data_IF_070608347760
#
_entry.id   IF_070608347760
#
_cell.length_a   1.000
_cell.length_b   1.000
_cell.length_c   1.000
_cell.angle_alpha   90.00
_cell.angle_beta   90.00
_cell.angle_gamma   90.00
#
_symmetry.space_group_name_H-M   'P 1'
#
loop_
_entity.id
_entity.type
_entity.pdbx_description
1 polymer ?
#
# COMPACT_ATOMS: atom_id res chain seq x y z
N UNK A 1 28.05 -10.09 -15.20
CA UNK A 1 27.75 -9.14 -16.26
C UNK A 1 26.52 -8.64 -15.60
N UNK A 2 26.43 -7.12 -16.08
CA UNK A 2 24.95 -6.87 -15.50
C UNK A 2 24.14 -6.87 -16.81
N UNK A 3 23.41 -8.17 -16.61
CA UNK A 3 21.79 -8.43 -17.61
C UNK A 3 20.89 -7.11 -17.73
N UNK A 4 21.56 -6.08 -17.45
CA UNK A 4 20.61 -5.09 -17.40
C UNK A 4 20.07 -4.70 -18.73
N UNK A 5 18.94 -4.59 -19.40
CA UNK A 5 18.57 -4.73 -20.32
C UNK A 5 18.49 -5.85 -21.72
N UNK A 6 18.88 -6.87 -21.35
CA UNK A 6 18.57 -7.88 -22.57
C UNK A 6 17.40 -8.60 -22.48
N UNK A 7 16.82 -8.23 -23.69
CA UNK A 7 15.22 -8.93 -23.71
C UNK A 7 15.03 -10.66 -23.55
N UNK A 8 14.21 -10.48 -22.34
CA UNK A 8 13.68 -11.52 -21.80
C UNK A 8 13.26 -12.49 -23.20
N UNK A 9 13.69 -14.15 -23.60
CA UNK A 9 12.84 -14.71 -24.50
C UNK A 9 12.27 -15.91 -24.15
N UNK A 10 11.50 -16.50 -25.14
CA UNK A 10 10.66 -17.82 -24.54
C UNK A 10 12.20 -19.00 -24.11
N UNK A 11 12.09 -19.74 -23.79
CA UNK A 11 13.22 -21.17 -23.82
C UNK A 11 12.70 -22.30 -24.46
N UNK A 12 11.40 -22.44 -25.41
CA UNK A 12 11.43 -23.03 -26.40
C UNK A 12 11.17 -22.26 -27.62
N UNK A 13 10.36 -21.79 -28.05
CA UNK A 13 10.05 -21.03 -29.36
C UNK A 13 11.32 -19.95 -29.95
N UNK A 14 11.98 -19.19 -28.75
CA UNK A 14 12.77 -17.59 -29.21
C UNK A 14 11.85 -16.76 -29.40
N UNK A 15 10.66 -16.54 -29.32
CA UNK A 15 9.70 -15.21 -28.81
C UNK A 15 10.36 -14.06 -28.21
N UNK A 16 10.33 -13.04 -28.72
CA UNK A 16 10.44 -12.37 -27.36
C UNK A 16 9.58 -12.31 -26.47
N UNK A 17 9.40 -12.11 -24.97
CA UNK A 17 8.50 -12.14 -23.85
C UNK A 17 8.68 -10.77 -23.07
N UNK A 18 7.39 -9.58 -23.40
CA UNK A 18 7.59 -8.92 -22.21
C UNK A 18 7.35 -9.53 -20.76
N UNK A 19 7.89 -8.46 -19.99
CA UNK A 19 8.13 -8.79 -18.65
C UNK A 19 7.76 -7.67 -17.90
N UNK A 20 6.87 -7.80 -17.36
CA UNK A 20 5.99 -6.71 -16.30
C UNK A 20 7.35 -6.37 -15.27
N UNK A 21 7.25 -4.73 -15.20
CA UNK A 21 8.77 -4.35 -14.05
C UNK A 21 7.84 -5.59 -12.63
N UNK A 22 8.86 -5.98 -11.84
CA UNK A 22 8.58 -6.19 -10.74
C UNK A 22 9.90 -6.93 -9.83
N UNK A 23 9.77 -6.79 -8.53
CA UNK A 23 10.84 -7.00 -7.91
C UNK A 23 10.92 -9.36 -7.66
N UNK A 24 9.68 -9.41 -8.33
CA UNK A 24 9.42 -10.58 -7.53
C UNK A 24 9.60 -12.04 -8.59
N UNK A 25 10.05 -13.23 -8.71
CA UNK A 25 10.01 -14.17 -9.25
C UNK A 25 8.91 -14.35 -9.73
N UNK A 26 8.52 -14.58 -11.10
CA UNK A 26 7.13 -14.53 -12.12
C UNK A 26 7.42 -15.57 -13.20
N UNK A 27 5.87 -16.34 -13.56
CA UNK A 27 5.67 -17.15 -14.85
C UNK A 27 5.10 -16.36 -15.89
N UNK A 28 5.93 -16.09 -16.71
CA UNK A 28 5.70 -15.62 -18.00
C UNK A 28 5.19 -16.35 -19.18
N UNK A 29 3.71 -16.71 -19.13
CA UNK A 29 3.45 -17.73 -20.28
C UNK A 29 3.91 -16.87 -22.05
N UNK A 30 4.17 -17.42 -22.83
CA UNK A 30 4.66 -17.04 -23.96
C UNK A 30 3.34 -17.13 -24.66
N UNK A 31 3.03 -15.96 -25.09
CA UNK A 31 1.97 -15.64 -26.46
C UNK A 31 2.15 -16.48 -27.67
N UNK A 32 2.88 -17.07 -27.95
CA UNK A 32 2.98 -17.89 -29.54
C UNK A 32 3.10 -19.12 -29.07
N UNK A 33 3.67 -19.70 -28.06
CA UNK A 33 3.55 -21.35 -27.99
C UNK A 33 3.38 -21.57 -26.85
N UNK A 34 2.60 -20.95 -25.98
CA UNK A 34 1.72 -21.11 -24.40
C UNK A 34 2.93 -21.78 -23.38
N UNK A 35 3.91 -21.68 -23.83
CA UNK A 35 5.34 -22.51 -22.78
C UNK A 35 5.21 -21.03 -21.74
N UNK A 36 5.01 -22.33 -20.35
CA UNK A 36 5.48 -21.16 -19.24
C UNK A 36 6.86 -20.68 -18.93
N UNK A 37 7.46 -19.52 -18.92
CA UNK A 37 8.56 -19.11 -18.73
C UNK A 37 9.05 -18.71 -16.70
N UNK A 38 9.82 -19.25 -16.12
CA UNK A 38 10.35 -18.07 -15.21
C UNK A 38 11.13 -17.39 -15.56
N UNK A 39 10.82 -16.13 -14.72
CA UNK A 39 11.86 -14.74 -14.91
C UNK A 39 11.66 -14.79 -13.43
N UNK A 40 13.16 -14.49 -13.16
CA UNK A 40 14.28 -14.01 -11.99
C UNK A 40 14.49 -12.93 -12.29
N UNK A 41 14.16 -11.76 -11.25
CA UNK A 41 14.63 -10.14 -11.18
C UNK A 41 16.48 -11.15 -10.16
N UNK A 42 17.00 -10.10 -11.25
CA UNK A 42 18.45 -10.48 -10.49
C UNK A 42 18.75 -9.55 -8.96
N UNK A 43 19.98 -10.28 -7.92
CA UNK A 43 19.57 -10.40 -6.83
C UNK A 43 19.47 -8.78 -6.28
N UNK A 44 20.11 -7.72 -7.40
CA UNK A 44 20.10 -6.17 -6.69
C UNK A 44 18.82 -5.58 -6.96
N UNK A 45 17.89 -6.15 -8.00
CA UNK A 45 16.91 -5.93 -8.53
C UNK A 45 15.81 -6.17 -7.11
N UNK A 46 15.71 -7.44 -6.82
CA UNK A 46 15.21 -7.82 -5.55
C UNK A 46 15.56 -7.53 -4.61
N UNK A 47 16.54 -6.86 -3.95
CA UNK A 47 17.13 -6.03 -2.87
C UNK A 47 16.46 -4.48 -2.41
N UNK A 48 15.76 -4.11 -4.05
CA UNK A 48 15.15 -3.07 -3.94
C UNK A 48 13.53 -2.99 -3.62
N UNK A 49 12.78 -4.38 -3.51
CA UNK A 49 11.97 -3.88 -2.65
C UNK A 49 12.00 -3.57 -1.29
N UNK A 50 12.92 -4.03 -0.28
CA UNK A 50 13.17 -3.16 0.66
C UNK A 50 13.36 -2.05 0.47
N UNK A 51 13.70 -1.28 0.04
CA UNK A 51 13.30 -0.01 -0.49
C UNK A 51 11.56 0.70 -0.81
N UNK A 52 11.00 -0.36 -0.57
CA UNK A 52 9.69 0.05 -1.52
C UNK A 52 8.99 0.73 0.41
N UNK A 53 8.72 0.21 1.10
CA UNK A 53 8.34 0.46 2.47
C UNK A 53 8.90 1.96 2.75
N UNK A 54 9.97 2.21 2.70
CA UNK A 54 10.49 3.78 3.60
C UNK A 54 10.12 4.32 2.16
N UNK A 55 10.22 3.93 1.10
CA UNK A 55 9.81 5.26 0.23
C UNK A 55 8.19 5.62 0.19
N UNK A 56 7.52 4.52 0.61
CA UNK A 56 6.37 4.79 0.92
C UNK A 56 5.65 6.00 2.10
N UNK A 57 6.16 5.68 3.15
CA UNK A 57 6.68 6.20 4.27
C UNK A 57 7.00 7.77 4.01
N UNK A 58 8.17 8.24 3.31
CA UNK A 58 8.42 9.24 3.04
C UNK A 58 7.50 9.97 1.78
N UNK A 59 6.66 9.09 1.05
CA UNK A 59 5.92 9.75 -0.18
C UNK A 59 4.45 9.93 1.16
N UNK A 60 4.40 9.69 2.06
CA UNK A 60 2.87 9.80 3.01
C UNK A 60 3.89 10.48 3.93
N UNK A 61 4.52 11.26 4.25
CA UNK A 61 5.15 12.21 4.91
C UNK A 61 4.58 13.46 5.75
N UNK A 62 3.84 14.23 5.13
CA UNK A 62 2.96 14.96 4.98
C UNK A 62 1.54 14.79 5.78
N UNK A 63 1.23 13.89 5.07
CA UNK A 63 0.26 12.89 5.28
C UNK A 63 0.20 12.39 6.94
N UNK A 64 1.00 11.68 7.15
CA UNK A 64 1.70 11.27 9.03
C UNK A 64 1.69 12.17 9.70
N UNK A 65 2.36 13.51 9.23
CA UNK A 65 2.54 14.86 10.18
C UNK A 65 0.65 14.93 10.70
N UNK A 66 0.08 15.44 9.65
CA UNK A 66 -1.18 15.81 9.79
C UNK A 66 -2.22 14.93 10.81
N UNK A 67 -1.70 13.45 10.78
CA UNK A 67 -2.42 12.21 11.59
C UNK A 67 -1.63 12.27 13.03
N UNK A 68 -0.34 12.61 13.20
CA UNK A 68 0.31 12.65 14.11
C UNK A 68 -0.69 14.21 15.33
N UNK A 69 -0.43 15.08 14.63
CA UNK A 69 -1.42 16.41 14.85
C UNK A 69 -2.55 16.39 15.38
N UNK A 70 -3.04 15.66 14.42
CA UNK A 70 -4.94 14.96 15.42
C UNK A 70 -4.99 14.60 15.88
N UNK A 71 -4.39 13.60 16.13
CA UNK A 71 -4.00 12.66 17.47
C UNK A 71 -4.10 13.62 18.63
N UNK A 72 -2.93 14.35 18.23
CA UNK A 72 -2.28 15.36 19.82
C UNK A 72 -3.49 16.14 19.89
N UNK A 73 -4.47 16.53 18.99
CA UNK A 73 -5.35 17.46 19.19
C UNK A 73 -6.50 16.39 20.07
N UNK A 74 -6.80 15.16 19.83
CA UNK A 74 -7.89 14.43 20.31
C UNK A 74 -7.45 14.08 21.73
N UNK A 75 -5.86 13.88 22.02
CA UNK A 75 -5.48 13.18 23.08
C UNK A 75 -5.24 14.68 24.43
N UNK A 76 -5.47 15.48 23.46
CA UNK A 76 -5.16 17.09 24.78
C UNK A 76 -6.68 17.68 24.83
N UNK A 77 -7.66 17.24 24.29
CA UNK A 77 -9.17 17.74 24.30
C UNK A 77 -9.53 17.74 25.69
N UNK A 78 -10.16 18.14 26.46
CA UNK A 78 -10.85 18.12 27.60
C UNK A 78 -12.40 18.52 27.47
N UNK A 79 -13.15 17.93 27.10
CA UNK A 79 -13.96 16.98 27.22
C UNK A 79 -13.11 16.60 25.30
N UNK A 80 -13.37 15.23 25.13
CA UNK A 80 -12.92 14.72 23.72
C UNK A 80 -14.33 14.38 22.89
N UNK A 81 -14.61 14.98 22.10
CA UNK A 81 -15.59 14.98 21.01
C UNK A 81 -15.73 14.35 19.82
N UNK A 82 -16.89 14.05 19.26
CA UNK A 82 -17.21 13.70 17.89
C UNK A 82 -15.87 14.04 17.34
N UNK A 83 -16.17 15.49 16.75
CA UNK A 83 -15.40 16.16 15.91
C UNK A 83 -13.70 15.99 16.29
N UNK A 84 -13.04 15.46 17.38
CA UNK A 84 -11.84 15.43 17.72
C UNK A 84 -11.52 14.00 16.93
N UNK A 85 -12.27 12.75 16.87
CA UNK A 85 -12.44 11.47 16.75
C UNK A 85 -12.41 11.53 15.14
N UNK A 86 -13.24 11.92 14.79
CA UNK A 86 -13.77 12.45 13.05
C UNK A 86 -12.20 13.11 12.48
N UNK A 87 -11.77 14.35 13.26
CA UNK A 87 -10.87 14.50 12.92
C UNK A 87 -9.33 13.98 12.29
N UNK A 88 -9.09 12.91 13.16
CA UNK A 88 -8.01 11.75 13.54
C UNK A 88 -8.19 10.49 12.54
N UNK A 89 -9.34 10.34 12.49
CA UNK A 89 -10.07 9.04 11.37
C UNK A 89 -9.81 9.67 9.86
N UNK A 90 -10.36 11.17 9.80
CA UNK A 90 -9.98 11.28 8.53
C UNK A 90 -7.93 11.39 8.22
N UNK A 91 -7.47 12.09 9.33
CA UNK A 91 -6.14 11.73 8.74
C UNK A 91 -5.25 10.58 8.80
N UNK A 92 -5.98 9.43 9.45
CA UNK A 92 -5.32 7.91 9.14
C UNK A 92 -5.55 7.77 7.93
N UNK A 93 -6.99 8.08 7.35
CA UNK A 93 -7.59 7.67 6.00
C UNK A 93 -6.49 8.23 5.08
N UNK A 94 -6.41 9.80 4.88
CA UNK A 94 -5.34 10.41 3.98
C UNK A 94 -4.04 9.83 4.61
N UNK A 95 -2.92 9.61 5.61
CA UNK A 95 -2.30 8.91 5.41
C UNK A 95 -2.35 7.42 4.66
N UNK A 96 -3.25 6.42 5.19
CA UNK A 96 -2.68 5.09 4.86
C UNK A 96 -3.09 5.01 2.99
N UNK A 97 -3.92 6.39 2.45
CA UNK A 97 -4.14 6.50 1.38
C UNK A 97 -3.02 6.68 0.50
N UNK A 98 -2.24 8.03 0.94
CA UNK A 98 -1.31 8.46 0.57
C UNK A 98 -0.12 7.16 0.03
N UNK A 99 0.03 6.37 1.58
CA UNK A 99 1.04 5.18 1.77
C UNK A 99 0.94 4.37 0.55
N UNK A 100 -0.61 3.78 0.44
CA UNK A 100 -0.67 2.48 -0.25
C UNK A 100 -0.92 2.99 -2.17
N UNK A 101 -1.29 4.50 -1.89
CA UNK A 101 -1.07 4.80 -3.36
C UNK A 101 0.28 5.03 -3.79
N UNK A 102 1.85 5.14 -2.98
CA UNK A 102 2.52 5.46 -3.26
C UNK A 102 3.21 3.76 -3.75
N UNK A 103 2.38 2.67 -3.01
CA UNK A 103 2.69 1.32 -3.11
C UNK A 103 2.88 1.04 -3.89
N UNK A 104 1.12 1.31 -4.63
CA UNK A 104 0.74 0.73 -6.11
C UNK A 104 1.21 1.36 -7.02
N UNK A 105 2.08 2.77 -7.21
CA UNK A 105 3.24 3.20 -7.89
C UNK A 105 4.26 2.41 -8.04
N UNK A 106 4.73 2.43 -6.98
CA UNK A 106 6.29 1.20 -6.99
C UNK A 106 5.83 -0.69 -7.29
N UNK A 107 4.49 -1.15 -7.17
CA UNK A 107 4.40 -2.13 -6.84
C UNK A 107 2.84 -2.10 -7.51
N UNK A 108 2.79 -2.41 -9.01
CA UNK A 108 1.27 -2.32 -9.69
C UNK A 108 0.13 -3.39 -9.58
N UNK A 109 1.15 -4.88 -9.32
CA UNK A 109 0.35 -5.72 -9.08
C UNK A 109 -0.31 -5.80 -7.42
N UNK A 110 0.03 -4.92 -6.46
CA UNK A 110 -0.39 -4.43 -5.16
C UNK A 110 -2.01 -3.64 -5.41
N UNK A 111 -2.48 -3.35 -6.55
CA UNK A 111 -3.70 -2.15 -7.03
C UNK A 111 -5.11 -3.29 -6.42
N UNK A 112 -4.96 -4.31 -7.10
CA UNK A 112 -6.51 -5.11 -7.12
C UNK A 112 -6.26 -5.50 -5.45
N UNK A 113 -5.82 -4.78 -4.71
CA UNK A 113 -5.57 -5.35 -2.89
C UNK A 113 -5.93 -4.09 -2.49
N UNK A 114 -6.18 -2.96 -2.94
CA UNK A 114 -5.76 -1.47 -2.27
C UNK A 114 -6.94 -1.16 -1.63
N UNK A 115 -8.79 -1.47 -1.66
CA UNK A 115 -9.37 -1.10 -0.92
C UNK A 115 -9.50 -1.96 0.29
N UNK A 116 -8.69 -3.34 0.00
CA UNK A 116 -8.55 -5.01 1.13
C UNK A 116 -7.52 -4.25 2.32
N UNK A 117 -6.55 -3.61 1.78
CA UNK A 117 -5.63 -3.55 2.42
C UNK A 117 -5.86 -1.71 3.26
N UNK A 118 -6.04 -0.89 2.76
CA UNK A 118 -6.60 -0.33 3.38
C UNK A 118 -8.15 -0.53 4.90
N UNK A 119 -9.03 -1.41 4.52
CA UNK A 119 -9.97 -1.86 5.34
C UNK A 119 -8.86 -2.50 6.33
N UNK A 120 -8.28 -3.17 6.21
CA UNK A 120 -7.31 -3.89 7.11
C UNK A 120 -6.47 -2.87 7.85
N UNK A 121 -5.82 -2.06 7.43
CA UNK A 121 -5.13 -1.06 8.16
C UNK A 121 -5.84 0.34 9.43
N UNK A 122 -7.24 0.30 9.06
CA UNK A 122 -8.31 1.19 9.96
C UNK A 122 -8.92 0.34 10.22
N UNK A 123 -8.74 -0.87 10.50
CA UNK A 123 -9.41 -2.21 11.68
C UNK A 123 -9.21 -1.73 12.95
N UNK A 124 -7.82 -1.55 13.23
CA UNK A 124 -7.11 -1.55 14.69
C UNK A 124 -7.62 0.25 14.93
N UNK A 125 -8.14 1.19 14.51
CA UNK A 125 -8.15 2.56 14.47
C UNK A 125 -10.10 2.31 15.14
N UNK A 126 -10.80 1.35 14.09
CA UNK A 126 -12.32 1.18 14.46
C UNK A 126 -12.23 0.23 15.98
N UNK A 127 -11.27 -0.59 16.00
CA UNK A 127 -12.04 -1.64 17.20
C UNK A 127 -11.67 -0.55 18.70
N UNK A 128 -10.28 0.26 18.14
CA UNK A 128 -10.50 1.69 19.33
C UNK A 128 -11.27 2.34 20.06
N UNK A 129 -12.01 2.89 18.45
CA UNK A 129 -13.41 3.86 18.28
C UNK A 129 -14.47 3.71 19.42
N UNK A 130 -15.04 1.99 18.62
CA UNK A 130 -15.57 1.76 19.35
C UNK A 130 -15.93 1.79 21.23
N UNK A 131 -14.96 2.12 21.49
CA UNK A 131 -14.90 1.94 22.80
C UNK A 131 -14.46 3.57 23.45
N UNK A 132 -15.07 4.45 22.66
CA UNK A 132 -15.22 6.13 23.03
C UNK A 132 -16.43 6.30 23.32
N UNK A 133 -16.72 7.07 24.41
CA UNK A 133 -18.12 7.23 24.36
C UNK A 133 -18.74 7.96 23.77
N UNK A 134 -18.49 9.29 23.31
CA UNK A 134 -18.66 10.30 22.54
C UNK A 134 -18.50 9.79 20.22
N UNK A 135 -18.22 8.25 20.42
CA UNK A 135 -17.93 7.90 18.94
C UNK A 135 -19.43 6.86 18.87
N UNK A 136 -19.60 5.89 20.16
CA UNK A 136 -20.61 4.95 20.15
C UNK A 136 -22.12 6.32 20.28
N UNK A 137 -22.38 7.42 21.26
CA UNK A 137 -23.77 8.43 21.04
C UNK A 137 -23.54 9.12 19.71
N UNK A 138 -22.53 8.85 18.83
CA UNK A 138 -22.83 9.11 17.00
C UNK A 138 -22.97 7.77 16.19
N UNK A 139 -23.37 6.82 17.23
CA UNK A 139 -24.13 6.27 16.07
C UNK A 139 -22.87 5.42 15.68
N UNK A 140 -21.42 5.20 15.80
CA UNK A 140 -20.03 4.18 15.44
C UNK A 140 -19.99 5.42 14.13
N UNK A 141 -20.05 6.66 13.71
CA UNK A 141 -20.21 6.74 12.03
C UNK A 141 -18.48 6.42 11.35
N UNK A 142 -18.45 5.61 10.28
CA UNK A 142 -17.21 5.40 9.58
C UNK A 142 -17.52 6.00 8.49
N UNK A 143 -15.98 6.55 7.94
CA UNK A 143 -16.19 7.25 7.04
C UNK A 143 -15.83 6.42 5.81
N UNK A 144 -14.88 5.41 6.36
CA UNK A 144 -14.75 3.67 5.42
C UNK A 144 -15.88 3.10 5.54
N UNK A 145 -16.81 2.81 4.08
CA UNK A 145 -17.93 2.08 3.84
C UNK A 145 -17.54 0.37 3.15
#
# INVERSE_FOLDING_TARGET
RSDIGRSFACVRCGAPLEVPFTFRALNVTCPHCATVNGFEPGTNIRMAELCVHPLCEEAAWQQWLGMRQAERAKNAARPVTIHHLKAYERAQLAFWHAYLSARVRLLPDTAQAFDADLRGKMRFFYDMMDREGPWIQAGRPRDLV
#
